data_IF_535831720042
#
_entry.id   IF_535831720042
#
_cell.length_a   1.000
_cell.length_b   1.000
_cell.length_c   1.000
_cell.angle_alpha   90.00
_cell.angle_beta   90.00
_cell.angle_gamma   90.00
#
_symmetry.space_group_name_H-M   'P 1'
#
loop_
_entity.id
_entity.type
_entity.pdbx_description
1 polymer ?
#
# COMPACT_ATOMS: atom_id res chain seq x y z
N UNK A 1 1.71 -2.12 -3.02
CA UNK A 1 0.92 -1.42 -1.76
C UNK A 1 -0.27 -1.19 -2.14
N UNK A 2 -1.04 -0.59 -1.08
CA UNK A 2 -2.38 -0.69 -1.83
C UNK A 2 -2.52 1.12 -1.29
N UNK A 3 -2.42 2.13 -2.19
CA UNK A 3 -2.29 3.69 -1.83
C UNK A 3 -3.67 4.51 -1.49
N UNK A 4 -4.56 3.27 -2.36
CA UNK A 4 -6.06 4.06 -1.94
C UNK A 4 -6.87 3.62 -0.60
N UNK A 5 -6.43 2.16 -0.03
CA UNK A 5 -6.68 2.21 1.34
C UNK A 5 -6.01 2.93 2.13
N UNK A 6 -5.24 3.80 2.37
CA UNK A 6 -4.28 4.54 3.09
C UNK A 6 -4.73 6.34 2.76
N UNK A 7 -4.64 6.67 1.85
CA UNK A 7 -4.93 8.40 1.43
C UNK A 7 -6.14 8.64 1.35
N UNK A 8 -6.89 7.91 0.63
CA UNK A 8 -8.49 8.16 0.62
C UNK A 8 -9.27 8.50 2.04
N UNK A 9 -9.38 6.88 2.60
CA UNK A 9 -10.10 7.52 3.94
C UNK A 9 -9.10 8.42 4.94
N UNK A 10 -7.80 8.77 5.22
CA UNK A 10 -7.47 9.76 5.66
C UNK A 10 -7.70 10.81 5.28
N UNK A 11 -7.39 11.68 4.11
CA UNK A 11 -7.86 12.66 3.95
C UNK A 11 -9.54 13.10 3.98
N UNK A 12 -10.12 11.91 3.37
CA UNK A 12 -12.04 11.67 4.04
C UNK A 12 -12.18 12.11 5.35
N UNK A 13 -11.82 11.34 5.89
CA UNK A 13 -11.66 11.62 7.52
C UNK A 13 -11.50 13.08 8.25
N UNK A 14 -10.12 13.19 8.01
CA UNK A 14 -9.69 14.71 8.47
C UNK A 14 -10.66 15.86 7.66
N UNK A 15 -10.36 15.51 6.55
CA UNK A 15 -11.12 16.89 5.22
C UNK A 15 -12.85 17.14 5.87
N UNK A 16 -13.30 15.68 6.45
CA UNK A 16 -14.56 15.97 7.32
C UNK A 16 -14.64 16.94 8.28
N UNK A 17 -13.77 16.34 9.23
CA UNK A 17 -13.26 17.34 10.42
C UNK A 17 -12.55 18.32 10.16
N UNK A 18 -12.15 19.06 9.30
CA UNK A 18 -11.96 20.65 8.83
C UNK A 18 -13.15 21.02 8.23
N UNK A 19 -13.78 20.27 7.40
CA UNK A 19 -15.15 20.83 6.42
C UNK A 19 -14.27 21.93 5.30
N UNK A 20 -12.94 20.94 4.66
CA UNK A 20 -12.11 21.37 3.71
C UNK A 20 -13.32 20.90 2.44
N UNK A 21 -12.61 21.86 1.37
CA UNK A 21 -13.13 21.29 0.23
C UNK A 21 -12.72 20.14 -0.36
N UNK A 22 -13.81 20.26 -1.65
CA UNK A 22 -13.30 18.98 -2.36
C UNK A 22 -12.14 19.10 -2.60
N UNK A 23 -11.43 20.13 -3.48
CA UNK A 23 -10.52 20.33 -4.07
C UNK A 23 -9.52 19.86 -2.85
N UNK A 24 -9.20 20.45 -1.77
CA UNK A 24 -8.05 19.89 -0.90
C UNK A 24 -8.35 18.65 -0.57
N UNK A 25 -9.64 17.57 -0.41
CA UNK A 25 -9.37 16.22 -0.41
C UNK A 25 -8.55 15.73 -1.52
N UNK A 26 -8.99 16.30 -3.05
CA UNK A 26 -8.52 15.31 -3.96
C UNK A 26 -6.99 15.59 -4.17
N UNK A 27 -6.71 16.95 -3.92
CA UNK A 27 -5.16 17.10 -3.53
C UNK A 27 -4.64 16.84 -2.37
N UNK A 28 -5.14 16.20 -1.22
CA UNK A 28 -4.06 15.34 -0.24
C UNK A 28 -4.30 13.90 -0.72
N UNK A 29 -5.23 13.41 -1.32
CA UNK A 29 -5.29 11.66 -1.65
C UNK A 29 -4.37 11.77 -2.66
N UNK A 30 -3.69 12.55 -4.25
CA UNK A 30 -3.07 13.17 -4.84
C UNK A 30 -1.21 13.15 -4.15
N UNK A 31 -1.41 13.81 -3.19
CA UNK A 31 -0.28 14.13 -2.32
C UNK A 31 -0.07 12.54 -1.67
N UNK A 32 -0.33 12.02 -1.11
CA UNK A 32 -0.39 10.69 -0.40
C UNK A 32 -0.23 9.46 -1.58
N UNK A 33 -1.07 9.50 -2.56
CA UNK A 33 -0.39 8.67 -3.65
C UNK A 33 1.16 8.73 -4.07
N UNK A 34 1.82 9.97 -4.63
CA UNK A 34 2.80 10.34 -4.85
C UNK A 34 4.06 10.04 -3.49
N UNK A 35 3.48 10.47 -2.59
CA UNK A 35 4.76 10.26 -1.67
C UNK A 35 4.96 8.52 -0.93
N UNK A 36 3.41 7.73 -0.98
CA UNK A 36 3.29 6.26 -1.55
C UNK A 36 3.93 5.68 -2.14
N UNK A 37 3.89 6.09 -3.11
CA UNK A 37 4.44 5.54 -4.68
C UNK A 37 5.84 5.46 -4.80
N UNK A 38 6.62 6.77 -4.60
CA UNK A 38 8.04 6.75 -4.51
C UNK A 38 8.76 6.32 -3.71
N UNK A 39 7.65 6.47 -1.83
CA UNK A 39 8.56 5.24 -1.07
C UNK A 39 8.58 4.15 -1.29
N UNK A 40 7.55 3.35 -1.65
CA UNK A 40 6.88 1.93 -2.22
C UNK A 40 8.01 1.69 -3.24
N UNK A 41 8.53 2.53 -4.36
CA UNK A 41 9.18 1.72 -5.25
C UNK A 41 10.71 2.19 -4.41
N UNK A 42 11.47 3.33 -3.78
CA UNK A 42 12.66 3.19 -3.35
C UNK A 42 12.70 2.17 -2.32
N UNK A 43 12.11 1.39 -1.80
CA UNK A 43 12.13 -0.15 -0.84
C UNK A 43 11.96 -1.07 -0.88
N UNK A 44 11.54 -1.09 -2.58
CA UNK A 44 10.61 -2.22 -3.22
C UNK A 44 12.13 -2.86 -4.08
N UNK A 45 12.16 -4.42 -4.23
CA UNK A 45 11.21 -5.39 -3.04
C UNK A 45 12.05 -5.74 -2.10
N UNK A 46 13.22 -5.11 -1.50
CA UNK A 46 13.56 -6.31 -0.32
C UNK A 46 12.89 -5.99 1.08
N UNK A 47 12.56 -4.62 0.99
CA UNK A 47 11.50 -4.40 2.28
C UNK A 47 10.23 -5.02 2.51
N UNK A 48 9.55 -5.52 1.06
CA UNK A 48 8.40 -6.88 1.30
C UNK A 48 8.69 -7.69 1.81
N UNK A 49 9.80 -8.16 2.10
CA UNK A 49 10.15 -9.38 2.59
C UNK A 49 9.92 -9.99 4.04
N UNK A 50 9.56 -8.69 4.72
CA UNK A 50 9.27 -8.56 5.95
C UNK A 50 8.05 -7.79 6.26
N UNK A 51 8.11 -6.70 5.54
CA UNK A 51 7.35 -5.16 5.70
C UNK A 51 6.19 -5.19 5.00
N UNK A 52 4.66 -5.05 5.35
CA UNK A 52 4.00 -4.64 4.72
C UNK A 52 4.11 -3.10 3.89
N UNK A 53 4.49 -3.21 3.14
CA UNK A 53 4.52 -1.57 2.55
C UNK A 53 3.64 -0.96 2.70
N UNK A 54 2.37 -1.47 2.58
CA UNK A 54 0.72 -0.72 3.20
C UNK A 54 0.86 -0.22 4.13
N UNK A 55 1.12 -0.57 5.22
CA UNK A 55 1.32 -0.04 6.29
C UNK A 55 2.32 0.53 6.72
N UNK A 56 3.74 0.14 6.37
CA UNK A 56 4.68 1.37 6.38
C UNK A 56 4.70 2.38 5.95
N UNK A 57 4.88 2.50 4.47
CA UNK A 57 5.09 3.26 3.48
C UNK A 57 3.63 4.47 3.51
N UNK A 58 2.58 3.51 3.80
CA UNK A 58 1.56 4.44 4.03
C UNK A 58 1.25 5.49 5.52
N UNK A 59 1.57 5.02 6.63
CA UNK A 59 2.31 5.64 7.16
C UNK A 59 2.52 7.31 7.48
N UNK A 60 3.52 7.34 6.45
CA UNK A 60 4.33 8.41 6.00
C UNK A 60 3.84 9.41 5.07
N UNK A 61 3.10 8.60 4.00
CA UNK A 61 1.71 8.90 3.22
C UNK A 61 0.79 9.73 3.61
N UNK A 62 0.03 9.08 4.40
CA UNK A 62 -0.68 9.98 5.55
C UNK A 62 -0.51 10.78 6.03
N UNK A 63 0.17 10.88 6.60
CA UNK A 63 1.31 11.87 7.39
C UNK A 63 1.21 13.04 6.22
N UNK A 64 1.69 13.11 5.44
CA UNK A 64 2.02 13.93 4.09
C UNK A 64 0.49 14.61 3.48
N UNK A 65 -0.38 13.47 2.88
CA UNK A 65 -1.94 13.83 3.11
C UNK A 65 -2.66 14.99 3.52
N UNK A 66 -2.42 14.30 5.19
CA UNK A 66 -2.96 15.14 6.50
C UNK A 66 -2.10 16.29 6.47
N UNK A 67 -0.83 16.65 6.35
CA UNK A 67 -0.27 17.83 6.53
C UNK A 67 -1.01 18.68 5.12
N UNK A 68 -1.03 18.23 4.08
CA UNK A 68 -1.53 19.29 3.01
C UNK A 68 -2.91 19.68 3.87
N UNK A 69 -4.15 19.03 4.37
CA UNK A 69 -5.20 19.12 4.47
C UNK A 69 -5.16 20.25 5.68
N UNK A 70 -3.66 20.38 6.82
CA UNK A 70 -3.76 20.55 8.00
C UNK A 70 -3.09 22.02 7.17
N UNK A 71 -2.81 22.58 6.03
CA UNK A 71 -2.10 23.47 5.31
C UNK A 71 -0.67 23.91 6.20
N UNK A 72 0.25 22.37 6.93
CA UNK A 72 1.09 22.94 7.41
C UNK A 72 2.45 23.67 6.16
N UNK A 73 3.15 24.49 7.32
CA UNK A 73 4.58 25.06 6.64
C UNK A 73 5.01 23.35 5.91
N UNK A 74 6.44 23.65 5.37
CA UNK A 74 7.42 23.02 4.49
C UNK A 74 8.05 22.40 5.68
N UNK A 75 8.76 23.38 7.10
CA UNK A 75 9.14 22.90 8.20
C UNK A 75 8.18 21.56 9.59
N UNK A 76 6.99 21.98 9.38
CA UNK A 76 6.27 20.95 10.20
C UNK A 76 5.50 19.90 9.52
N UNK A 77 5.63 19.96 8.08
CA UNK A 77 5.06 18.78 6.84
C UNK A 77 6.70 18.04 6.91
N UNK A 78 7.75 18.67 7.14
CA UNK A 78 9.23 17.63 7.61
C UNK A 78 8.88 16.95 8.66
N UNK A 79 8.59 17.66 9.86
CA UNK A 79 8.68 16.96 11.17
C UNK A 79 7.32 16.24 11.31
N UNK A 80 6.31 15.95 10.60
CA UNK A 80 5.20 15.39 10.23
C UNK A 80 5.67 13.89 9.54
N UNK A 81 6.22 13.84 8.44
CA UNK A 81 7.12 13.11 8.19
C UNK A 81 7.87 12.07 9.27
N UNK A 82 9.17 13.15 9.99
CA UNK A 82 10.15 12.69 11.03
C UNK A 82 9.06 11.48 11.79
N UNK A 83 8.17 12.22 12.35
CA UNK A 83 6.97 11.60 13.92
C UNK A 83 6.83 10.23 12.99
N UNK A 84 5.98 10.07 11.54
CA UNK A 84 5.01 9.37 10.78
C UNK A 84 6.76 7.90 10.88
N UNK A 85 7.20 8.42 10.08
CA UNK A 85 8.51 7.41 9.51
C UNK A 85 8.71 6.23 11.54
N UNK A 86 8.77 7.25 12.37
CA UNK A 86 9.30 6.62 14.09
C UNK A 86 7.97 5.68 14.37
N UNK A 87 6.75 5.90 13.56
CA UNK A 87 5.06 5.32 13.73
C UNK A 87 5.06 4.27 12.80
N UNK A 88 5.82 4.18 11.52
CA UNK A 88 5.26 3.16 10.24
C UNK A 88 5.84 1.60 11.04
N UNK A 89 4.84 0.75 10.51
CA UNK A 89 4.58 -0.87 11.18
C UNK A 89 4.06 -1.54 10.18
N UNK A 90 3.70 -2.43 10.63
CA UNK A 90 3.36 -3.52 9.97
C UNK A 90 4.21 -4.62 9.08
N UNK A 91 3.53 -6.05 9.32
CA UNK A 91 4.50 -6.81 9.11
C UNK A 91 3.98 -8.07 8.00
N UNK A 92 4.47 -8.19 7.04
CA UNK A 92 3.54 -9.46 5.77
C UNK A 92 3.54 -10.79 6.54
N UNK A 93 3.81 -11.17 7.60
CA UNK A 93 3.29 -12.40 8.58
C UNK A 93 1.57 -11.88 9.22
N UNK A 94 1.71 -11.05 8.70
CA UNK A 94 -0.49 -10.94 9.18
C UNK A 94 -0.78 -10.73 7.93
N UNK A 95 -0.48 -11.44 6.88
CA UNK A 95 -1.35 -11.55 5.70
C UNK A 95 -2.08 -12.95 6.04
N UNK A 96 -3.32 -12.82 5.31
CA UNK A 96 -4.06 -13.60 5.63
C UNK A 96 -5.49 -13.73 7.05
N UNK A 97 -4.86 -12.84 8.06
CA UNK A 97 -5.32 -12.32 9.06
C UNK A 97 -5.95 -10.77 9.31
N UNK A 98 -6.84 -10.71 10.15
CA UNK A 98 -7.83 -9.49 10.46
C UNK A 98 -6.36 -8.33 10.47
N UNK A 99 -5.20 -8.66 11.25
CA UNK A 99 -4.17 -7.82 11.63
C UNK A 99 -3.25 -7.13 10.60
N UNK A 100 -3.71 -7.74 9.20
CA UNK A 100 -3.17 -6.93 7.74
C UNK A 100 -4.47 -5.74 7.51
N UNK A 101 -5.40 -5.74 8.19
CA UNK A 101 -7.03 -4.03 7.91
C UNK A 101 -6.15 -3.07 8.93
N UNK A 102 -6.17 -4.26 10.05
CA UNK A 102 -5.32 -3.07 11.34
C UNK A 102 -4.08 -2.48 11.01
N UNK A 103 -3.03 -3.10 10.18
CA UNK A 103 -1.63 -2.06 9.95
C UNK A 103 -2.51 -1.45 9.10
N UNK A 104 -3.64 -1.06 8.11
CA UNK A 104 -3.90 -0.28 7.38
C UNK A 104 -4.45 0.78 8.17
N UNK A 105 -5.36 0.07 9.40
CA UNK A 105 -6.49 1.32 10.18
C UNK A 105 -4.81 1.95 10.93
N UNK A 106 -4.07 1.79 11.41
CA UNK A 106 -3.14 2.16 12.05
C UNK A 106 -2.03 3.45 11.71
N UNK A 107 -2.26 3.19 10.31
CA UNK A 107 -1.48 3.45 9.05
C UNK A 107 -2.20 4.72 8.76
N UNK A 108 -3.52 5.12 8.54
CA UNK A 108 -3.96 6.16 8.58
C UNK A 108 -4.22 7.05 9.92
N UNK A 109 -4.62 6.43 10.97
CA UNK A 109 -4.37 6.89 12.10
C UNK A 109 -3.05 7.59 12.74
N UNK A 110 -1.82 6.70 12.62
CA UNK A 110 -0.54 7.16 13.19
C UNK A 110 -0.22 8.65 11.94
N UNK A 111 -0.85 8.56 11.12
CA UNK A 111 -0.29 9.87 9.77
C UNK A 111 -1.11 11.02 10.32
N UNK A 112 -2.55 10.45 10.53
CA UNK A 112 -3.31 11.62 11.02
C UNK A 112 -2.32 12.76 12.17
N UNK A 113 -2.11 11.60 13.34
CA UNK A 113 -1.37 11.98 14.51
C UNK A 113 -0.43 12.87 14.62
N UNK A 114 1.03 12.06 13.66
CA UNK A 114 2.16 12.69 13.14
C UNK A 114 1.76 14.32 12.58
N UNK A 115 0.64 14.28 11.68
CA UNK A 115 0.82 15.96 11.04
C UNK A 115 0.04 16.58 12.18
N UNK A 116 -1.00 15.97 13.22
CA UNK A 116 -1.57 17.13 13.94
C UNK A 116 -0.60 16.99 15.19
N UNK A 117 0.39 16.60 15.84
CA UNK A 117 1.13 16.83 16.58
C UNK A 117 2.52 17.79 16.06
N UNK A 118 2.84 18.12 14.75
CA UNK A 118 3.52 18.55 14.09
C UNK A 118 2.69 19.97 14.42
N UNK A 119 1.96 20.02 13.72
CA UNK A 119 1.16 21.60 13.85
C UNK A 119 0.81 22.11 14.95
N UNK A 120 1.23 21.00 16.31
CA UNK A 120 1.58 21.59 17.82
C UNK A 120 2.55 22.26 18.30
N UNK A 121 3.75 21.51 17.16
CA UNK A 121 5.00 21.83 17.47
C UNK A 121 5.98 21.17 18.01
N UNK A 122 5.50 19.95 17.62
CA UNK A 122 6.79 18.46 18.15
C UNK A 122 7.03 18.37 16.73
N UNK A 123 8.53 18.26 16.86
CA UNK A 123 9.26 18.10 15.95
C UNK A 123 9.81 16.57 15.39
N UNK A 124 10.21 16.82 14.59
CA UNK A 124 10.97 14.84 13.98
C UNK A 124 12.13 15.30 13.68
N UNK A 125 12.77 13.72 13.49
CA UNK A 125 13.77 13.92 12.77
C UNK A 125 13.98 14.39 11.30
N UNK A 126 14.69 15.52 10.66
CA UNK A 126 14.99 15.63 9.36
C UNK A 126 15.77 14.59 8.83
N UNK A 127 16.36 13.78 9.06
CA UNK A 127 16.84 12.84 8.33
C UNK A 127 16.09 11.72 8.98
N UNK A 128 15.22 11.60 9.31
CA UNK A 128 14.45 9.87 9.60
C UNK A 128 14.28 9.13 8.58
N UNK A 129 13.77 9.73 6.96
CA UNK A 129 13.85 8.80 6.35
C UNK A 129 15.15 8.23 5.70
N UNK A 130 15.82 9.06 5.10
CA UNK A 130 17.01 8.76 4.76
C UNK A 130 18.53 9.05 5.28
N UNK A 131 18.39 8.92 6.60
CA UNK A 131 19.41 8.98 7.83
C UNK A 131 20.05 7.34 7.87
N UNK A 132 21.29 7.70 7.99
CA UNK A 132 22.06 6.28 8.39
C UNK A 132 21.37 5.00 9.34
N UNK A 133 20.45 5.93 10.20
CA UNK A 133 19.36 5.04 11.05
C UNK A 133 17.75 4.88 10.56
N UNK A 134 17.93 5.64 9.86
CA UNK A 134 16.55 6.30 9.58
C UNK A 134 15.65 4.98 8.48
N UNK A 135 14.84 5.43 8.04
CA UNK A 135 13.14 4.39 8.05
C UNK A 135 13.91 3.59 7.05
N UNK A 136 14.61 4.20 5.86
CA UNK A 136 14.86 3.02 3.98
C UNK A 136 16.06 2.12 4.59
N UNK A 137 16.77 2.85 5.89
CA UNK A 137 18.06 1.82 6.49
C UNK A 137 17.76 0.83 7.47
N UNK A 138 16.56 1.07 7.99
CA UNK A 138 15.86 0.06 9.15
C UNK A 138 15.20 -1.12 8.67
N UNK A 139 14.72 -0.54 7.16
CA UNK A 139 13.58 -1.58 6.51
C UNK A 139 14.05 -2.40 5.49
N UNK A 140 14.96 -1.82 4.39
CA UNK A 140 15.33 -1.89 3.25
C UNK A 140 16.53 -2.32 2.93
N UNK A 141 17.29 -3.50 2.37
CA UNK A 141 18.51 -3.90 2.25
C UNK A 141 19.34 -3.47 0.70
N UNK A 142 18.64 -2.84 -0.24
CA UNK A 142 18.54 -2.54 -1.15
C UNK A 142 17.84 -1.36 -2.14
N UNK A 143 18.06 -0.01 -1.25
CA UNK A 143 17.25 0.99 -1.77
C UNK A 143 17.74 1.60 -3.01
N UNK A 144 16.32 2.02 -3.60
CA UNK A 144 16.35 3.14 -4.77
C UNK A 144 16.29 4.78 -4.59
N UNK A 145 17.26 5.04 -4.01
CA UNK A 145 16.69 6.33 -3.07
C UNK A 145 16.68 7.67 -4.50
N UNK A 146 16.91 7.42 -5.73
CA UNK A 146 17.00 8.17 -6.76
C UNK A 146 15.36 8.29 -7.01
N UNK A 147 14.17 7.28 -6.83
CA UNK A 147 12.79 7.45 -6.93
C UNK A 147 12.34 8.28 -6.04
N UNK A 148 13.02 8.86 -4.91
CA UNK A 148 12.16 10.18 -4.03
C UNK A 148 12.66 11.48 -4.36
N UNK A 149 13.93 11.70 -5.28
CA UNK A 149 14.18 12.82 -5.79
C UNK A 149 14.07 13.59 -6.93
N UNK A 150 13.71 12.09 -7.83
CA UNK A 150 13.57 11.91 -9.62
C UNK A 150 12.06 12.50 -9.18
N UNK A 151 11.98 13.87 -9.87
CA UNK A 151 10.55 14.55 -10.05
C UNK A 151 10.60 15.13 -11.20
N UNK A 152 9.59 14.28 -12.23
CA UNK A 152 9.27 14.20 -13.71
C UNK A 152 8.24 15.26 -13.59
N UNK A 153 8.53 16.54 -14.28
CA UNK A 153 7.85 17.70 -14.48
C UNK A 153 6.27 17.29 -15.28
N UNK A 154 6.22 15.97 -16.02
CA UNK A 154 5.30 15.93 -17.16
C UNK A 154 4.01 14.58 -16.34
N UNK A 155 4.82 14.06 -15.44
CA UNK A 155 3.76 13.16 -14.97
C UNK A 155 4.12 12.23 -13.78
N UNK A 156 2.36 12.72 -12.84
CA UNK A 156 2.57 12.03 -11.35
C UNK A 156 3.25 10.32 -11.13
N UNK A 157 3.90 9.67 -10.56
CA UNK A 157 4.26 8.54 -10.22
C UNK A 157 3.12 7.77 -10.13
N UNK A 158 1.78 8.08 -9.64
CA UNK A 158 0.10 7.55 -9.49
C UNK A 158 -0.27 7.52 -10.66
N UNK A 159 0.15 8.32 -11.68
CA UNK A 159 -0.43 7.99 -12.88
C UNK A 159 -0.52 6.18 -13.40
N UNK A 160 1.02 6.04 -12.92
CA UNK A 160 0.80 4.26 -12.96
C UNK A 160 0.34 3.00 -12.09
N UNK A 161 -1.15 3.74 -10.88
CA UNK A 161 -1.67 2.95 -10.13
C UNK A 161 -2.71 2.64 -11.06
N UNK A 162 -2.95 0.88 -11.06
CA UNK A 162 -3.91 0.17 -11.34
C UNK A 162 -5.07 0.32 -10.30
N UNK A 163 -5.93 -0.57 -10.67
CA UNK A 163 -7.26 -0.89 -9.52
C UNK A 163 -7.26 -2.45 -9.77
N UNK A 164 -7.64 -3.05 -8.69
CA UNK A 164 -7.89 -4.41 -8.86
C UNK A 164 -9.05 -4.96 -9.01
N UNK A 165 -9.42 -5.76 -10.07
CA UNK A 165 -10.85 -6.17 -10.49
C UNK A 165 -11.62 -7.28 -9.65
N UNK A 166 -10.38 -8.06 -8.85
CA UNK A 166 -11.14 -9.06 -8.08
C UNK A 166 -10.74 -8.95 -6.60
N UNK A 167 -11.61 -9.20 -5.35
CA UNK A 167 -11.36 -8.82 -4.25
C UNK A 167 -10.68 -9.89 -3.59
N UNK A 168 -9.13 -10.17 -4.15
CA UNK A 168 -8.08 -10.93 -3.68
C UNK A 168 -6.98 -10.34 -3.52
N UNK A 169 -5.68 -10.92 -3.09
CA UNK A 169 -4.48 -10.56 -3.06
C UNK A 169 -4.11 -10.21 -4.48
N UNK A 170 -3.83 -9.01 -5.02
CA UNK A 170 -2.85 -8.22 -5.80
C UNK A 170 -2.21 -9.17 -6.67
N UNK A 171 -1.79 -10.52 -5.97
CA UNK A 171 -0.68 -11.59 -6.86
C UNK A 171 -1.81 -12.44 -7.64
N UNK A 172 -2.87 -12.47 -7.15
CA UNK A 172 -3.89 -13.51 -7.69
C UNK A 172 -4.61 -12.81 -9.15
N UNK A 173 -4.66 -11.26 -9.12
CA UNK A 173 -5.86 -11.02 -10.17
C UNK A 173 -5.14 -11.46 -11.51
N UNK A 174 -3.71 -11.06 -12.06
CA UNK A 174 -3.26 -11.16 -13.60
C UNK A 174 -3.62 -13.02 -13.74
N UNK A 175 -3.54 -14.01 -13.06
CA UNK A 175 -3.67 -15.09 -13.40
C UNK A 175 -5.21 -15.45 -13.55
N UNK A 176 -6.05 -14.80 -12.48
CA UNK A 176 -7.55 -14.98 -12.62
C UNK A 176 -7.75 -14.06 -14.18
N UNK A 177 -7.27 -13.22 -14.76
CA UNK A 177 -8.02 -12.55 -16.02
C UNK A 177 -7.21 -13.49 -17.03
N UNK A 178 -6.31 -14.18 -16.72
CA UNK A 178 -6.03 -15.11 -17.65
C UNK A 178 -6.87 -16.51 -17.83
N UNK A 179 -7.21 -17.04 -16.65
CA UNK A 179 -8.22 -17.51 -16.75
C UNK A 179 -9.38 -17.60 -17.64
N UNK A 180 -9.85 -16.27 -16.72
CA UNK A 180 -11.46 -15.78 -17.93
C UNK A 180 -10.92 -15.68 -19.20
N UNK A 181 -10.07 -15.42 -19.51
CA UNK A 181 -9.59 -14.95 -21.34
C UNK A 181 -9.55 -16.33 -21.91
N UNK A 182 -8.64 -17.54 -21.13
CA UNK A 182 -8.59 -18.36 -21.99
C UNK A 182 -9.91 -19.31 -21.68
N UNK A 183 -10.88 -19.19 -20.79
CA UNK A 183 -12.09 -19.95 -20.61
C UNK A 183 -13.04 -19.55 -21.87
N UNK A 184 -13.02 -17.74 -21.82
CA UNK A 184 -13.81 -17.44 -23.01
C UNK A 184 -13.25 -18.08 -24.33
N UNK A 185 -11.82 -17.91 -24.46
CA UNK A 185 -11.47 -18.01 -25.77
C UNK A 185 -11.41 -19.37 -26.47
N UNK A 186 -11.41 -20.08 -25.35
CA UNK A 186 -11.95 -21.69 -25.99
C UNK A 186 -12.83 -22.10 -25.84
N UNK A 187 -14.41 -21.55 -25.29
CA UNK A 187 -15.36 -22.39 -24.90
C UNK A 187 -15.08 -23.14 -23.94
N UNK A 188 -14.40 -23.03 -23.16
CA UNK A 188 -13.84 -24.23 -21.62
C UNK A 188 -14.78 -24.67 -21.16
N UNK A 189 -15.53 -25.90 -20.79
CA UNK A 189 -16.43 -26.19 -19.65
C UNK A 189 -15.49 -26.61 -18.49
N UNK A 190 -15.88 -25.87 -17.53
CA UNK A 190 -15.30 -26.05 -16.24
C UNK A 190 -15.44 -27.33 -15.75
N UNK A 191 -16.41 -28.42 -15.85
CA UNK A 191 -16.70 -29.93 -15.23
C UNK A 191 -15.44 -30.82 -16.72
N UNK A 192 -14.69 -30.21 -17.18
CA UNK A 192 -14.18 -30.75 -18.50
C UNK A 192 -12.43 -30.92 -17.60
N UNK A 193 -11.97 -29.42 -16.50
CA UNK A 193 -11.12 -29.66 -16.11
C UNK A 193 -10.64 -30.74 -15.43
N UNK A 194 -9.38 -30.92 -15.67
CA UNK A 194 -8.63 -32.00 -14.80
C UNK A 194 -7.91 -31.60 -14.01
N UNK A 195 -7.00 -30.57 -14.77
CA UNK A 195 -5.72 -30.10 -13.49
C UNK A 195 -5.46 -28.54 -14.20
N UNK A 196 -4.68 -27.49 -13.52
CA UNK A 196 -4.61 -26.55 -14.03
C UNK A 196 -3.38 -26.71 -13.54
N UNK A 197 -2.14 -25.44 -14.23
CA UNK A 197 -0.68 -25.35 -13.56
C UNK A 197 -0.52 -23.64 -13.81
N UNK A 198 -0.02 -23.42 -13.21
CA UNK A 198 0.16 -21.91 -13.20
C UNK A 198 1.70 -21.20 -12.93
N UNK A 199 2.46 -21.43 -13.73
CA UNK A 199 3.53 -20.26 -13.72
C UNK A 199 3.33 -18.80 -13.15
N UNK A 200 4.21 -18.56 -12.23
CA UNK A 200 3.56 -17.18 -11.60
C UNK A 200 5.54 -17.22 -10.87
N UNK A 201 5.91 -15.89 -10.27
CA UNK A 201 6.85 -15.43 -9.67
C UNK A 201 6.75 -15.70 -7.96
N UNK A 202 7.70 -15.93 -7.86
CA UNK A 202 8.63 -16.65 -6.67
C UNK A 202 7.55 -15.74 -5.51
N UNK A 203 7.46 -14.69 -5.06
CA UNK A 203 6.60 -13.69 -4.31
C UNK A 203 5.05 -13.66 -4.31
N UNK A 204 4.46 -14.36 -5.52
CA UNK A 204 3.44 -14.53 -6.04
C UNK A 204 2.81 -15.97 -5.79
N UNK A 205 3.83 -16.82 -5.71
CA UNK A 205 3.75 -18.46 -5.18
C UNK A 205 4.45 -18.36 -3.39
N UNK A 206 4.88 -17.71 -2.86
CA UNK A 206 5.14 -17.57 -1.70
C UNK A 206 4.01 -17.34 -1.02
N UNK A 207 3.45 -16.47 -1.42
CA UNK A 207 1.71 -15.80 -0.83
C UNK A 207 0.73 -16.04 -0.73
N UNK A 208 0.75 -16.90 -1.92
CA UNK A 208 -0.54 -17.09 -2.62
C UNK A 208 -0.84 -18.75 -2.79
N UNK A 209 0.39 -20.35 -2.48
CA UNK A 209 -0.19 -20.95 -3.02
C UNK A 209 -0.73 -21.97 -1.69
N UNK A 210 -1.08 -21.66 -0.73
CA UNK A 210 -1.74 -22.04 0.12
C UNK A 210 -2.67 -23.24 -0.61
N UNK A 211 -2.89 -24.22 -0.42
CA UNK A 211 -4.33 -25.22 -0.67
C UNK A 211 -5.45 -25.19 0.24
N UNK A 212 -5.20 -25.01 1.83
CA UNK A 212 -6.11 -25.16 2.31
C UNK A 212 -6.23 -23.83 3.11
N UNK A 213 -7.71 -23.74 3.02
CA UNK A 213 -8.04 -21.94 4.17
C UNK A 213 -8.98 -22.51 4.60
N UNK A 214 -9.16 -22.04 5.94
CA UNK A 214 -10.07 -21.90 7.17
C UNK A 214 -10.68 -20.92 7.14
N UNK A 215 -10.58 -19.82 6.56
CA UNK A 215 -11.64 -18.55 6.65
C UNK A 215 -11.07 -17.63 5.29
N UNK A 216 -12.25 -16.58 5.63
CA UNK A 216 -12.55 -16.34 4.15
C UNK A 216 -10.78 -15.03 4.10
N UNK A 217 -10.06 -14.50 4.85
CA UNK A 217 -9.10 -13.88 4.56
C UNK A 217 -7.87 -14.80 4.40
N UNK A 218 -7.49 -15.92 5.07
CA UNK A 218 -6.73 -17.07 4.00
C UNK A 218 -7.38 -16.96 2.50
N UNK A 219 -8.91 -17.46 2.41
CA UNK A 219 -9.06 -17.60 0.84
C UNK A 219 -8.95 -16.51 0.23
N UNK A 220 -8.40 -15.38 0.63
CA UNK A 220 -7.80 -13.94 -0.71
C UNK A 220 -6.82 -14.25 -0.80
N UNK A 221 -6.10 -14.72 0.45
CA UNK A 221 -4.71 -15.22 -0.21
C UNK A 221 -4.50 -16.53 -0.59
N UNK A 222 -5.04 -17.13 -1.28
CA UNK A 222 -4.99 -18.78 -1.64
C UNK A 222 -5.29 -18.53 -3.39
N UNK A 223 -4.55 -18.66 -4.41
CA UNK A 223 -4.41 -18.41 -6.03
C UNK A 223 -5.43 -19.92 -5.98
N UNK A 224 -5.02 -21.07 -5.71
CA UNK A 224 -5.87 -22.19 -6.21
C UNK A 224 -7.38 -22.37 -5.16
N UNK A 225 -7.58 -21.61 -4.23
CA UNK A 225 -9.21 -21.35 -4.07
C UNK A 225 -9.86 -20.22 -4.55
N UNK A 226 -9.21 -19.32 -5.35
CA UNK A 226 -9.66 -18.35 -6.01
C UNK A 226 -9.87 -19.07 -7.40
N UNK A 227 -8.81 -19.97 -8.07
CA UNK A 227 -9.26 -20.37 -9.62
C UNK A 227 -10.42 -21.14 -9.22
N UNK A 228 -10.73 -22.25 -7.88
CA UNK A 228 -11.85 -23.04 -7.89
C UNK A 228 -13.25 -22.54 -7.67
N UNK A 229 -13.12 -21.29 -6.73
CA UNK A 229 -14.54 -20.89 -6.76
C UNK A 229 -14.82 -20.11 -8.46
N UNK A 230 -13.81 -19.66 -9.04
CA UNK A 230 -13.83 -18.82 -10.58
C UNK A 230 -14.84 -19.72 -11.47
N UNK A 231 -14.92 -21.22 -11.09
CA UNK A 231 -15.33 -22.22 -11.97
C UNK A 231 -16.49 -22.73 -11.80
N UNK A 232 -17.16 -22.29 -10.55
CA UNK A 232 -18.53 -22.68 -9.92
C UNK A 232 -19.38 -21.79 -10.51
#
# INVERSE_FOLDING_TARGET
GHPGSIDVPTALALGEHLNASGADVLKAVILGYEVFSRLGRTVNPSHYRTWHTTGTCGTIAAAAAAASLLKLSAEETNNAIGIAATMAGGLVESFGSHAKAINIAEACQNGIDAASLAKLGLTGSHSALLGKKGFVAATCTEPHTENLTHLSEDALVSDSAFYKVYSSCGHTNSPLDVLFKLMAKYAINPKEIERIDVATYKVAFDLTSQLKTATEDEAKFSLPFCFAISLL
#
